data_IF_510650006620
#
_entry.id   IF_510650006620
#
_cell.length_a   1.000
_cell.length_b   1.000
_cell.length_c   1.000
_cell.angle_alpha   90.00
_cell.angle_beta   90.00
_cell.angle_gamma   90.00
#
_symmetry.space_group_name_H-M   'P 1'
#
loop_
_entity.id
_entity.type
_entity.pdbx_description
1 polymer ?
#
# COMPACT_ATOMS: atom_id res chain seq x y z
N UNK A 1 -42.10 -12.97 -3.94
CA UNK A 1 -41.63 -13.51 -2.76
C UNK A 1 -40.63 -12.81 -1.92
N UNK A 2 -41.16 -12.20 -0.51
CA UNK A 2 -40.19 -11.24 -0.11
C UNK A 2 -40.28 -12.30 1.80
N UNK A 3 -39.43 -12.44 1.61
CA UNK A 3 -38.98 -12.93 3.14
C UNK A 3 -39.17 -12.40 4.45
N UNK A 4 -39.93 -12.91 5.95
CA UNK A 4 -40.44 -12.15 6.56
C UNK A 4 -39.51 -12.03 7.50
N UNK A 5 -39.56 -10.98 8.91
CA UNK A 5 -38.62 -10.29 9.83
C UNK A 5 -38.10 -11.71 10.69
N UNK A 6 -38.59 -13.11 10.84
CA UNK A 6 -38.15 -14.06 11.67
C UNK A 6 -37.12 -14.73 11.02
N UNK A 7 -36.69 -14.46 10.14
CA UNK A 7 -35.78 -15.01 9.12
C UNK A 7 -34.16 -14.70 9.39
N UNK A 8 -34.22 -13.34 10.35
CA UNK A 8 -32.82 -12.56 10.81
C UNK A 8 -32.22 -13.04 11.94
N UNK A 9 -33.42 -13.84 13.09
CA UNK A 9 -32.51 -13.97 14.48
C UNK A 9 -31.99 -15.18 14.71
N UNK A 10 -32.08 -16.28 13.75
CA UNK A 10 -31.95 -17.70 13.98
C UNK A 10 -30.59 -18.24 13.48
N UNK A 11 -29.88 -16.81 12.60
CA UNK A 11 -28.18 -17.29 12.01
C UNK A 11 -27.27 -16.88 12.84
N UNK A 12 -27.32 -16.15 14.39
CA UNK A 12 -26.67 -15.86 14.95
C UNK A 12 -25.67 -16.50 16.22
N UNK A 13 -24.58 -17.36 15.45
CA UNK A 13 -23.44 -17.32 16.30
C UNK A 13 -22.98 -18.54 16.43
N UNK A 14 -22.11 -19.53 16.81
CA UNK A 14 -20.22 -18.56 16.39
C UNK A 14 -19.49 -18.84 15.60
N UNK A 15 -19.61 -18.72 14.32
CA UNK A 15 -18.62 -19.08 13.45
C UNK A 15 -17.60 -17.26 12.62
N UNK A 16 -17.47 -17.02 13.29
CA UNK A 16 -16.37 -15.72 12.81
C UNK A 16 -15.19 -16.85 13.24
N UNK A 17 -14.66 -17.82 12.17
CA UNK A 17 -13.86 -18.10 11.59
C UNK A 17 -13.29 -16.87 10.69
N UNK A 18 -12.43 -16.11 10.70
CA UNK A 18 -11.58 -15.01 10.06
C UNK A 18 -11.10 -15.70 9.04
N UNK A 19 -11.46 -16.51 8.38
CA UNK A 19 -10.44 -17.14 7.23
C UNK A 19 -10.13 -16.09 6.08
N UNK A 20 -9.34 -15.13 6.19
CA UNK A 20 -8.58 -14.40 5.34
C UNK A 20 -8.30 -12.97 6.19
N UNK A 21 -6.65 -12.71 5.92
CA UNK A 21 -6.13 -11.90 6.78
C UNK A 21 -6.71 -10.44 5.94
N UNK A 22 -7.57 -9.66 6.92
CA UNK A 22 -7.90 -8.64 6.07
C UNK A 22 -6.91 -7.53 5.70
N UNK A 23 -7.26 -6.96 4.70
CA UNK A 23 -5.94 -5.55 4.86
C UNK A 23 -6.75 -4.73 3.85
N UNK A 24 -6.62 -3.71 5.09
CA UNK A 24 -6.95 -2.42 4.47
C UNK A 24 -5.69 -1.32 4.03
N UNK A 25 -6.16 -1.19 2.78
CA UNK A 25 -5.31 -0.27 2.14
C UNK A 25 -5.73 1.30 2.31
N UNK A 26 -4.54 2.23 2.90
CA UNK A 26 -5.05 3.66 2.79
C UNK A 26 -3.95 4.67 2.39
N UNK A 27 -5.15 5.55 1.55
CA UNK A 27 -4.68 6.67 0.96
C UNK A 27 -4.82 7.87 1.23
N UNK A 28 -3.69 8.95 1.55
CA UNK A 28 -4.19 10.41 2.52
C UNK A 28 -3.91 10.87 1.10
N UNK A 29 -5.14 11.63 0.71
CA UNK A 29 -5.40 12.61 -0.49
C UNK A 29 -5.35 13.85 0.00
N UNK A 30 -4.16 14.89 -0.22
CA UNK A 30 -4.42 16.28 0.25
C UNK A 30 -4.21 17.13 -1.20
N UNK A 31 -5.04 18.17 -0.98
CA UNK A 31 -5.09 19.25 -1.82
C UNK A 31 -4.87 20.66 -1.34
N UNK A 32 -3.92 21.61 -2.01
CA UNK A 32 -3.82 22.69 -1.74
C UNK A 32 -3.97 23.62 -3.04
N UNK A 33 -3.79 25.04 -2.63
CA UNK A 33 -3.59 26.35 -3.83
C UNK A 33 -2.63 26.71 -4.14
N UNK A 34 -2.04 27.84 -2.73
CA UNK A 34 -0.66 28.04 -2.99
C UNK A 34 0.72 27.34 -2.34
N UNK A 35 1.25 27.55 -3.52
CA UNK A 35 2.45 27.04 -3.37
C UNK A 35 3.32 26.85 -1.82
N UNK A 36 3.31 28.45 -1.25
CA UNK A 36 3.06 28.52 -0.07
C UNK A 36 2.90 27.44 0.97
N UNK A 37 2.04 26.65 0.50
CA UNK A 37 1.71 25.33 1.34
C UNK A 37 2.30 24.35 0.96
N UNK A 38 3.22 24.13 0.33
CA UNK A 38 3.77 22.96 -0.38
C UNK A 38 4.85 22.04 0.96
N UNK A 39 5.48 22.50 1.69
CA UNK A 39 6.36 22.16 2.90
C UNK A 39 5.29 22.01 3.99
N UNK A 40 4.33 22.23 4.56
CA UNK A 40 3.08 21.92 5.52
C UNK A 40 2.49 20.92 4.98
N UNK A 41 1.51 21.20 4.03
CA UNK A 41 1.20 19.70 3.30
C UNK A 41 1.65 18.69 3.40
N UNK A 42 2.89 18.61 2.52
CA UNK A 42 3.64 17.62 2.67
C UNK A 42 4.33 17.29 3.95
N UNK A 43 4.26 17.55 5.62
CA UNK A 43 4.99 17.84 6.42
C UNK A 43 3.88 16.83 7.23
N UNK A 44 2.23 17.68 7.01
CA UNK A 44 1.05 17.29 7.80
C UNK A 44 0.90 15.49 6.89
N UNK A 45 1.07 15.44 5.92
CA UNK A 45 0.55 14.22 5.09
C UNK A 45 1.94 13.46 5.59
N UNK A 46 2.65 13.54 5.24
CA UNK A 46 3.54 12.92 5.81
C UNK A 46 4.10 11.65 7.02
N UNK A 47 3.51 12.93 8.29
CA UNK A 47 3.20 12.86 9.66
C UNK A 47 2.22 11.35 9.83
N UNK A 48 0.94 12.10 9.07
CA UNK A 48 -0.33 11.31 8.95
C UNK A 48 0.01 9.89 8.85
N UNK A 49 0.71 9.52 7.83
CA UNK A 49 1.16 7.99 7.32
C UNK A 49 1.73 7.61 8.51
N UNK A 50 2.74 8.31 8.74
CA UNK A 50 3.84 7.54 9.55
C UNK A 50 2.85 7.31 11.22
N UNK A 51 2.37 8.21 11.49
CA UNK A 51 1.22 7.85 12.91
C UNK A 51 0.70 7.09 12.78
N UNK A 52 -0.13 6.80 11.76
CA UNK A 52 -0.90 5.42 11.68
C UNK A 52 -0.40 4.34 11.45
N UNK A 53 1.16 4.18 10.77
CA UNK A 53 2.21 3.05 10.26
C UNK A 53 2.60 2.79 11.88
N UNK A 54 2.59 3.78 12.72
CA UNK A 54 3.04 3.48 14.01
C UNK A 54 1.92 3.07 14.79
N UNK A 55 0.61 3.30 15.05
CA UNK A 55 -0.21 2.73 15.71
C UNK A 55 -0.33 1.41 14.85
N UNK A 56 -0.47 1.13 14.24
CA UNK A 56 -0.95 -0.10 13.43
C UNK A 56 0.26 -1.35 14.15
N UNK A 57 1.48 -0.55 14.33
CA UNK A 57 2.74 -1.59 15.25
C UNK A 57 2.30 -1.57 15.97
N UNK A 58 1.78 -0.68 16.89
CA UNK A 58 1.48 -0.66 18.55
C UNK A 58 0.33 -1.93 18.94
N UNK A 59 -0.97 -1.42 17.97
CA UNK A 59 -1.78 -2.68 17.87
C UNK A 59 -1.43 -3.64 17.20
N UNK A 60 -0.69 -4.30 16.78
CA UNK A 60 0.03 -5.87 15.97
C UNK A 60 -1.00 -5.98 14.87
N UNK A 61 -1.48 -5.29 14.42
CA UNK A 61 -2.71 -5.00 13.11
C UNK A 61 -1.65 -4.88 11.56
N UNK A 62 -0.48 -3.94 12.03
CA UNK A 62 0.68 -3.44 11.05
C UNK A 62 0.78 -4.99 9.62
N UNK A 63 0.20 -4.54 8.54
CA UNK A 63 1.12 -4.92 7.45
C UNK A 63 2.59 -4.24 6.99
N UNK A 64 3.57 -4.76 6.43
CA UNK A 64 4.75 -4.61 5.33
C UNK A 64 4.34 -3.87 4.00
N UNK A 65 2.37 -4.17 3.31
CA UNK A 65 2.18 -4.12 1.84
C UNK A 65 2.44 -2.58 1.78
N UNK A 66 3.08 -2.42 0.88
CA UNK A 66 2.57 -1.07 -0.04
C UNK A 66 1.92 -1.08 -1.67
N UNK A 67 0.80 -0.70 -1.56
CA UNK A 67 0.82 -0.60 -2.81
C UNK A 67 1.03 0.56 -3.95
N UNK A 68 2.07 0.29 -4.43
CA UNK A 68 2.91 1.08 -5.34
C UNK A 68 2.37 2.08 -6.26
N UNK A 69 1.20 1.86 -6.51
CA UNK A 69 -0.09 3.39 -6.94
C UNK A 69 0.10 4.30 -6.55
N UNK A 70 0.05 4.01 -5.05
CA UNK A 70 -0.02 5.01 -4.04
C UNK A 70 1.05 5.29 -3.32
N UNK A 71 2.62 4.84 -4.23
CA UNK A 71 3.66 5.07 -3.20
C UNK A 71 4.09 6.47 -3.39
N UNK A 72 5.09 6.80 -2.81
CA UNK A 72 5.74 8.24 -3.14
C UNK A 72 7.03 7.51 -3.08
N UNK A 73 8.20 8.60 -3.47
CA UNK A 73 9.52 7.74 -3.97
C UNK A 73 10.37 7.61 -2.97
N UNK A 74 9.98 8.46 -1.86
CA UNK A 74 10.94 8.19 -0.50
C UNK A 74 10.19 6.33 0.33
N UNK A 75 9.50 6.15 -0.71
CA UNK A 75 9.10 4.49 -0.38
C UNK A 75 9.33 3.34 -1.17
N UNK A 76 9.96 3.41 -1.91
CA UNK A 76 10.41 3.13 -3.15
C UNK A 76 11.33 1.40 -2.92
N UNK A 77 11.54 1.79 -1.73
CA UNK A 77 12.71 0.73 -1.49
C UNK A 77 11.62 -0.52 -0.37
N UNK A 78 10.90 0.12 0.05
CA UNK A 78 9.89 -1.01 0.91
C UNK A 78 8.41 -1.11 0.20
N UNK A 79 8.22 -0.65 -1.62
CA UNK A 79 6.88 -1.58 -1.56
C UNK A 79 7.60 -2.89 -1.80
N UNK A 80 8.31 -2.82 -2.87
CA UNK A 80 8.92 -4.57 -3.25
C UNK A 80 9.26 -5.13 -2.30
N UNK A 81 9.67 -4.83 -0.77
CA UNK A 81 9.59 -5.81 0.38
C UNK A 81 8.20 -6.01 0.67
N UNK A 82 7.25 -5.09 0.74
CA UNK A 82 5.77 -5.68 1.38
C UNK A 82 5.47 -6.58 0.48
N UNK A 83 5.83 -7.09 -0.95
CA UNK A 83 5.33 -8.02 -1.62
C UNK A 83 5.76 -9.78 -1.42
N UNK A 84 6.76 -9.44 -0.46
CA UNK A 84 7.47 -10.72 -0.18
C UNK A 84 8.83 -10.94 -0.98
N UNK A 85 9.58 -11.75 -0.07
CA UNK A 85 11.33 -12.06 -0.81
C UNK A 85 10.85 -12.75 -1.91
N UNK A 86 10.01 -13.99 -2.36
CA UNK A 86 10.45 -14.47 -3.34
C UNK A 86 9.09 -13.84 -4.50
N UNK A 87 8.28 -13.26 -4.22
CA UNK A 87 7.72 -11.97 -5.43
C UNK A 87 9.10 -11.30 -5.98
N UNK A 88 9.39 -10.57 -4.76
CA UNK A 88 10.77 -9.36 -4.99
C UNK A 88 11.68 -10.05 -5.56
N UNK A 89 12.20 -11.08 -5.52
CA UNK A 89 13.46 -11.88 -6.65
C UNK A 89 12.69 -12.35 -7.89
N UNK A 90 11.58 -12.20 -7.78
CA UNK A 90 11.12 -12.46 -9.00
C UNK A 90 10.84 -11.81 -10.33
N UNK A 91 10.29 -10.90 -9.54
CA UNK A 91 10.26 -9.21 -10.04
C UNK A 91 11.74 -8.75 -10.69
N UNK A 92 12.90 -8.85 -9.91
CA UNK A 92 14.05 -8.70 -10.54
C UNK A 92 14.55 -9.32 -11.32
N UNK A 93 14.18 -10.62 -11.23
CA UNK A 93 14.54 -11.38 -12.48
C UNK A 93 13.94 -10.81 -13.86
N UNK A 94 12.78 -10.66 -13.62
CA UNK A 94 11.59 -10.13 -14.76
C UNK A 94 12.24 -8.71 -15.29
N UNK A 95 12.34 -8.17 -14.34
CA UNK A 95 13.30 -6.89 -14.50
C UNK A 95 14.19 -6.57 -15.73
N UNK A 96 15.41 -7.69 -15.39
CA UNK A 96 16.34 -7.97 -15.65
C UNK A 96 16.48 -8.49 -17.27
N UNK A 97 15.32 -9.47 -17.47
CA UNK A 97 15.26 -10.20 -19.06
C UNK A 97 14.53 -9.17 -19.64
N UNK A 98 13.59 -8.34 -19.48
CA UNK A 98 12.56 -7.38 -19.93
C UNK A 98 13.63 -6.13 -20.00
N UNK A 99 13.98 -5.80 -19.28
CA UNK A 99 14.67 -4.20 -19.60
C UNK A 99 16.23 -4.13 -19.13
N UNK A 100 16.89 -5.39 -19.88
CA UNK A 100 18.79 -5.37 -19.39
C UNK A 100 19.36 -4.30 -19.78
N UNK A 101 19.00 -2.84 -19.99
CA UNK A 101 19.93 -2.15 -20.20
C UNK A 101 19.59 -0.84 -19.66
N UNK A 102 17.93 -1.03 -18.45
CA UNK A 102 17.74 -0.14 -17.45
C UNK A 102 17.43 1.45 -18.22
N UNK A 103 16.31 1.08 -19.32
CA UNK A 103 15.67 1.89 -20.41
C UNK A 103 14.38 2.88 -19.54
N UNK A 104 13.66 1.21 -18.92
CA UNK A 104 12.25 2.02 -18.28
C UNK A 104 12.51 2.42 -16.40
N UNK A 105 13.54 1.79 -16.14
CA UNK A 105 13.95 1.34 -14.74
C UNK A 105 15.38 1.99 -14.37
N UNK A 106 15.64 3.27 -13.39
CA UNK A 106 17.41 3.22 -13.05
C UNK A 106 17.70 2.41 -12.64
N UNK A 107 17.39 1.46 -12.09
CA UNK A 107 18.90 1.00 -10.75
C UNK A 107 17.72 -0.85 -11.14
N UNK A 108 17.16 -1.65 -11.90
CA UNK A 108 16.24 -2.23 -11.14
C UNK A 108 14.76 -2.40 -11.50
N UNK A 109 14.08 -2.78 -10.03
CA UNK A 109 12.65 -2.31 -9.85
C UNK A 109 12.18 -0.66 -9.88
N UNK A 110 11.19 -0.39 -10.12
CA UNK A 110 10.52 1.03 -9.88
C UNK A 110 10.98 1.94 -8.47
N UNK A 111 11.57 2.66 -9.17
CA UNK A 111 12.09 3.45 -7.48
C UNK A 111 11.51 5.16 -7.45
N UNK A 112 10.59 5.19 -8.69
CA UNK A 112 10.26 6.57 -9.22
C UNK A 112 9.34 6.83 -10.17
N UNK A 113 8.58 7.64 -11.09
CA UNK A 113 7.97 7.69 -12.09
C UNK A 113 8.80 7.29 -13.46
N UNK A 114 8.74 6.61 -14.56
CA UNK A 114 9.26 5.88 -15.38
C UNK A 114 10.39 7.29 -15.69
N UNK A 115 12.20 6.86 -16.34
CA UNK A 115 12.44 7.39 -16.53
C UNK A 115 12.51 7.77 -18.16
N UNK A 116 11.83 9.52 -18.58
CA UNK A 116 11.90 9.87 -19.71
C UNK A 116 13.53 10.65 -20.19
N UNK A 117 14.14 9.75 -21.07
CA UNK A 117 15.48 10.34 -22.23
C UNK A 117 14.97 11.92 -22.00
#
# INVERSE_FOLDING_TARGET
>A
MRRTPDQYEADTQPHFRVTADNLAVFFVSTSWTEAQGDSAVWDMTHNTVNRVKSLAREYNVSSDFIYMNYAWTGQADEVFAGYGESNAKRLREIQKAVDPRGIFTLRGLWRNFMKLQ
#
